data_IF_766800224961
#
_entry.id   IF_766800224961
#
_cell.length_a   1.000
_cell.length_b   1.000
_cell.length_c   1.000
_cell.angle_alpha   90.00
_cell.angle_beta   90.00
_cell.angle_gamma   90.00
#
_symmetry.space_group_name_H-M   'P 1'
#
loop_
_entity.id
_entity.type
_entity.pdbx_description
1 polymer ?
#
# COMPACT_ATOMS: atom_id res chain seq x y z
N UNK A 1 14.07 7.30 17.58
CA UNK A 1 13.90 6.18 18.09
C UNK A 1 13.79 5.62 17.14
N UNK A 2 11.97 5.77 15.84
CA UNK A 2 11.88 5.43 15.17
C UNK A 2 12.56 4.23 14.02
N UNK A 3 13.33 5.53 13.91
CA UNK A 3 14.25 4.89 12.80
C UNK A 3 15.12 4.13 12.92
N UNK A 4 15.61 3.80 14.22
CA UNK A 4 17.11 2.73 14.61
C UNK A 4 15.97 1.84 14.91
N UNK A 5 14.98 1.41 15.38
CA UNK A 5 13.92 0.60 15.37
C UNK A 5 13.84 -0.29 13.94
N UNK A 6 13.43 0.66 13.21
CA UNK A 6 13.40 -0.36 12.16
C UNK A 6 14.60 -0.99 11.06
N UNK A 7 15.72 0.10 11.48
CA UNK A 7 17.02 -0.26 10.68
C UNK A 7 17.41 -1.67 11.82
N UNK A 8 16.57 -2.04 12.99
CA UNK A 8 17.14 -3.33 13.77
C UNK A 8 16.98 -4.39 12.22
N UNK A 9 15.25 -4.58 11.81
CA UNK A 9 15.07 -5.46 10.84
C UNK A 9 15.91 -5.51 9.91
N UNK A 10 16.49 -4.75 8.92
CA UNK A 10 17.70 -4.70 7.86
C UNK A 10 18.84 -5.48 9.03
N UNK A 11 19.20 -4.94 10.03
CA UNK A 11 20.77 -5.61 10.70
C UNK A 11 20.36 -7.16 10.85
N UNK A 12 19.19 -7.14 11.22
CA UNK A 12 18.75 -8.98 11.20
C UNK A 12 18.75 -9.79 9.96
N UNK A 13 18.77 -9.25 8.82
CA UNK A 13 18.99 -10.03 7.57
C UNK A 13 19.50 -9.37 7.03
N UNK A 14 20.77 -8.77 7.08
CA UNK A 14 21.75 -8.40 6.02
C UNK A 14 23.14 -7.69 7.04
N UNK A 15 24.08 -7.83 6.39
CA UNK A 15 25.16 -6.81 6.90
C UNK A 15 25.57 -5.42 5.97
N UNK A 16 25.19 -4.81 6.90
CA UNK A 16 25.25 -3.38 6.31
C UNK A 16 26.67 -2.49 5.37
N UNK A 17 27.51 -3.29 6.10
CA UNK A 17 28.99 -3.11 5.66
C UNK A 17 29.30 -3.73 4.09
N UNK A 18 28.69 -4.48 3.77
CA UNK A 18 28.75 -4.84 2.32
C UNK A 18 28.19 -4.39 1.51
N UNK A 19 27.52 -3.48 1.87
CA UNK A 19 26.06 -2.81 0.97
C UNK A 19 26.96 -1.26 0.90
N UNK A 20 26.56 -0.73 -0.36
CA UNK A 20 26.49 0.74 -0.45
C UNK A 20 25.01 1.14 -0.95
N UNK A 21 24.64 1.88 0.58
CA UNK A 21 23.85 2.66 1.72
C UNK A 21 23.20 3.46 0.98
N UNK A 22 21.97 3.82 0.36
CA UNK A 22 21.51 5.36 0.06
C UNK A 22 20.60 5.54 1.28
N UNK A 23 20.07 6.84 1.34
CA UNK A 23 19.23 7.36 1.85
C UNK A 23 18.54 8.24 0.87
N UNK A 24 17.57 8.16 0.26
CA UNK A 24 16.77 8.88 -0.62
C UNK A 24 15.80 10.04 0.38
N UNK A 25 16.09 11.29 -0.20
CA UNK A 25 15.01 12.26 0.76
C UNK A 25 15.41 12.10 2.21
N UNK A 26 16.45 12.45 2.40
CA UNK A 26 17.07 11.96 3.90
C UNK A 26 16.65 12.94 4.88
N UNK A 27 16.17 14.50 4.70
CA UNK A 27 15.70 15.12 5.67
C UNK A 27 16.61 15.59 6.69
N UNK A 28 16.31 15.24 7.83
CA UNK A 28 17.42 15.53 8.74
C UNK A 28 18.10 14.26 9.13
N UNK A 29 18.46 13.65 8.29
CA UNK A 29 19.63 12.13 7.93
C UNK A 29 18.71 11.26 8.73
N UNK A 30 17.85 11.15 9.02
CA UNK A 30 17.36 9.83 10.18
C UNK A 30 17.32 8.65 9.97
N UNK A 31 18.07 7.86 9.03
CA UNK A 31 18.62 6.41 8.61
C UNK A 31 20.02 6.79 8.30
N UNK A 32 20.60 7.72 7.51
CA UNK A 32 21.79 8.25 7.05
C UNK A 32 22.84 7.69 8.39
N UNK A 33 22.92 8.90 9.91
CA UNK A 33 23.13 8.79 10.70
C UNK A 33 23.18 7.61 11.62
N UNK A 34 22.77 6.19 10.89
CA UNK A 34 22.88 4.97 11.59
C UNK A 34 23.48 4.11 10.21
N UNK A 35 23.99 4.56 9.55
CA UNK A 35 24.53 3.31 8.33
C UNK A 35 26.16 3.77 8.15
N UNK A 36 26.64 2.75 7.97
CA UNK A 36 27.77 2.50 7.59
C UNK A 36 28.92 3.68 7.13
N UNK A 37 30.00 3.91 7.87
CA UNK A 37 31.10 5.20 6.98
C UNK A 37 30.91 4.79 5.39
N UNK A 38 30.54 5.90 4.30
CA UNK A 38 30.71 5.83 2.98
C UNK A 38 29.29 5.48 2.60
N UNK A 39 28.21 5.59 3.09
CA UNK A 39 27.00 5.73 2.74
C UNK A 39 26.72 7.18 2.07
N UNK A 40 25.61 6.92 1.48
CA UNK A 40 25.40 8.35 0.71
C UNK A 40 23.99 8.22 0.77
N UNK A 41 23.43 9.87 1.18
CA UNK A 41 22.45 10.14 1.39
C UNK A 41 22.16 11.58 0.55
N UNK A 42 21.02 12.01 -0.06
CA UNK A 42 20.33 12.96 -0.60
C UNK A 42 18.89 13.68 -0.39
N UNK A 43 18.56 14.91 -0.70
CA UNK A 43 17.77 15.78 -0.22
C UNK A 43 17.65 16.94 -1.46
N UNK A 44 16.38 17.40 -1.87
CA UNK A 44 16.45 18.31 -2.42
C UNK A 44 16.22 19.99 -1.17
N UNK A 45 16.06 19.59 -0.22
CA UNK A 45 16.02 20.34 1.18
C UNK A 45 17.13 19.93 2.28
N UNK A 46 18.29 19.85 1.69
CA UNK A 46 19.26 18.98 2.64
C UNK A 46 19.70 19.81 3.75
N UNK A 47 19.66 19.13 4.90
CA UNK A 47 19.37 20.16 6.32
C UNK A 47 20.20 19.05 7.37
N UNK A 48 21.05 18.16 6.46
CA UNK A 48 21.84 17.48 7.80
C UNK A 48 23.54 17.68 7.03
N UNK A 49 24.73 17.56 7.63
CA UNK A 49 25.72 17.96 6.90
C UNK A 49 26.05 16.24 6.18
N UNK A 50 26.47 16.37 5.13
CA UNK A 50 26.83 15.43 4.10
C UNK A 50 25.77 14.96 3.47
N UNK A 51 24.42 15.71 3.85
CA UNK A 51 23.36 15.08 2.55
C UNK A 51 23.57 15.43 1.57
N UNK A 52 23.69 15.43 0.52
CA UNK A 52 23.78 15.57 -0.95
C UNK A 52 22.63 16.59 -1.15
N UNK A 53 22.43 17.98 -1.78
CA UNK A 53 22.20 18.74 -2.17
C UNK A 53 21.62 18.44 -3.48
N UNK A 54 19.99 17.33 -3.67
CA UNK A 54 20.13 16.87 -4.68
C UNK A 54 18.58 16.23 -5.10
N UNK A 55 17.60 16.48 -6.63
CA UNK A 55 16.76 15.06 -6.89
C UNK A 55 17.30 13.96 -6.92
N UNK A 56 16.83 12.65 -5.97
CA UNK A 56 16.80 11.43 -5.88
C UNK A 56 16.56 11.02 -7.52
N UNK A 57 15.40 11.65 -8.42
CA UNK A 57 14.88 11.20 -9.51
C UNK A 57 16.31 11.46 -10.64
N UNK A 58 17.08 12.48 -10.40
CA UNK A 58 17.96 12.53 -10.96
C UNK A 58 19.83 11.89 -11.04
N UNK A 59 19.48 11.35 -9.71
CA UNK A 59 20.34 10.44 -9.02
C UNK A 59 20.43 9.05 -9.53
N UNK A 60 22.33 8.82 -9.95
CA UNK A 60 22.30 7.22 -10.56
C UNK A 60 23.51 6.93 -9.77
N UNK A 61 23.47 5.67 -8.97
CA UNK A 61 24.54 5.08 -8.23
C UNK A 61 24.94 4.06 -9.33
N UNK A 62 26.02 4.07 -9.11
CA UNK A 62 27.32 2.93 -9.86
C UNK A 62 28.06 2.69 -8.68
N UNK A 63 28.53 1.59 -8.14
CA UNK A 63 28.71 0.58 -7.26
C UNK A 63 29.22 -0.61 -7.63
N UNK A 64 30.62 -1.24 -7.33
CA UNK A 64 31.08 -2.74 -7.21
C UNK A 64 30.58 -3.02 -6.06
N UNK A 65 29.82 -2.76 -5.04
CA UNK A 65 29.25 -3.35 -3.99
C UNK A 65 27.66 -3.22 -4.64
N UNK A 66 26.97 -4.22 -3.49
CA UNK A 66 25.65 -4.54 -3.67
C UNK A 66 24.92 -3.07 -3.28
N UNK A 67 23.99 -2.62 -4.18
CA UNK A 67 23.23 -1.37 -3.31
C UNK A 67 21.92 -1.38 -2.34
N UNK A 68 22.16 -0.80 -1.05
CA UNK A 68 20.64 -0.64 -0.50
C UNK A 68 20.57 0.49 -0.24
N UNK A 69 19.25 0.36 -0.63
CA UNK A 69 18.47 1.53 -0.31
C UNK A 69 17.19 1.82 0.55
N UNK A 70 17.59 2.62 1.63
CA UNK A 70 16.72 2.75 3.05
C UNK A 70 16.22 4.09 3.49
N UNK A 71 14.89 4.21 3.32
CA UNK A 71 14.43 6.06 3.79
C UNK A 71 12.23 5.90 3.94
N UNK A 72 12.26 6.83 4.18
CA UNK A 72 10.80 7.02 4.22
C UNK A 72 10.48 8.39 3.14
N UNK A 73 10.34 7.60 2.03
CA UNK A 73 9.97 8.44 0.48
C UNK A 73 8.59 9.27 1.14
N UNK A 74 8.75 10.54 0.55
CA UNK A 74 7.43 11.64 0.30
C UNK A 74 6.66 10.45 -0.23
N UNK A 75 5.08 10.99 0.16
CA UNK A 75 3.92 9.81 -0.19
C UNK A 75 3.23 10.28 -1.15
N UNK A 76 2.67 11.59 -1.43
CA UNK A 76 2.51 12.48 -3.19
C UNK A 76 1.06 11.90 -2.63
N UNK A 77 0.26 11.77 -3.44
CA UNK A 77 -0.96 11.84 -4.07
C UNK A 77 -1.29 10.17 -3.87
N UNK A 78 -2.42 9.54 -2.87
CA UNK A 78 -2.81 7.87 -3.60
C UNK A 78 -1.07 7.29 -3.52
N UNK A 79 -0.77 7.38 -2.54
CA UNK A 79 0.93 7.03 -3.05
C UNK A 79 1.43 6.82 -4.16
N UNK A 80 1.46 7.60 -4.81
CA UNK A 80 1.83 7.72 -6.02
C UNK A 80 3.43 8.31 -6.45
N UNK A 81 3.68 9.49 -5.43
CA UNK A 81 5.22 9.35 -5.07
C UNK A 81 5.82 8.60 -4.51
N UNK A 82 5.84 7.35 -3.54
CA UNK A 82 6.15 6.72 -2.86
C UNK A 82 6.75 5.63 -3.75
N UNK A 83 5.30 5.39 -4.74
CA UNK A 83 5.90 4.29 -5.87
C UNK A 83 6.63 4.64 -7.00
N UNK A 84 7.30 5.83 -7.36
CA UNK A 84 8.03 6.30 -8.30
C UNK A 84 9.20 6.10 -7.43
N UNK A 85 9.62 6.49 -6.27
CA UNK A 85 10.59 6.57 -5.37
C UNK A 85 11.24 4.90 -5.47
N UNK A 86 10.20 4.20 -5.43
CA UNK A 86 10.98 3.13 -5.24
C UNK A 86 10.78 2.11 -6.49
N UNK A 87 10.38 2.29 -7.61
CA UNK A 87 10.68 1.98 -8.85
C UNK A 87 12.17 2.46 -9.38
N UNK A 88 12.41 3.94 -9.14
CA UNK A 88 13.54 4.37 -9.20
C UNK A 88 14.51 3.95 -8.64
N UNK A 89 14.45 3.58 -7.46
CA UNK A 89 15.46 3.00 -6.19
C UNK A 89 15.78 1.65 -7.02
N UNK A 90 14.52 1.02 -7.55
CA UNK A 90 14.82 -0.37 -7.85
C UNK A 90 15.53 -0.51 -9.52
N UNK A 91 16.00 0.58 -9.97
CA UNK A 91 16.88 0.73 -11.44
C UNK A 91 18.55 0.30 -10.76
N UNK A 92 18.58 0.45 -9.16
CA UNK A 92 19.82 0.43 -9.12
C UNK A 92 20.24 0.02 -7.49
N UNK A 93 19.48 -0.70 -7.27
CA UNK A 93 19.64 -1.33 -5.71
C UNK A 93 18.79 -2.74 -5.75
N UNK A 94 19.91 -3.16 -4.92
CA UNK A 94 19.27 -5.16 -4.81
C UNK A 94 18.66 -5.28 -3.48
N UNK A 95 18.62 -4.13 -2.67
CA UNK A 95 17.72 -4.23 -1.37
C UNK A 95 16.95 -2.62 -1.27
N UNK A 96 15.96 -2.37 -1.17
CA UNK A 96 14.84 -1.46 -0.67
C UNK A 96 14.08 -1.65 0.70
N UNK A 97 14.53 -0.82 1.26
CA UNK A 97 13.75 -0.80 2.83
C UNK A 97 12.65 0.36 3.01
N UNK A 98 11.62 0.42 2.92
CA UNK A 98 11.06 1.97 2.66
C UNK A 98 9.85 1.70 4.00
N UNK A 99 9.24 2.84 4.27
CA UNK A 99 8.70 3.47 5.23
C UNK A 99 8.02 4.05 4.45
N UNK A 100 6.51 3.29 4.23
CA UNK A 100 5.82 3.61 3.11
C UNK A 100 3.92 3.32 3.85
N UNK A 101 2.95 4.01 2.81
CA UNK A 101 1.99 4.32 3.40
C UNK A 101 1.75 2.85 3.88
N UNK A 102 0.48 2.80 4.36
CA UNK A 102 -0.08 1.34 4.70
C UNK A 102 -0.84 0.77 3.27
N UNK A 103 -1.08 1.38 1.80
CA UNK A 103 -2.06 1.28 0.74
C UNK A 103 -0.87 -0.07 0.17
N UNK A 104 0.61 0.03 0.77
CA UNK A 104 1.67 -0.49 -0.50
C UNK A 104 1.43 -2.01 -0.31
N UNK A 105 -0.08 -2.48 0.70
CA UNK A 105 -0.03 -3.66 0.88
C UNK A 105 -1.42 -4.01 0.05
N UNK A 106 -2.00 -3.08 -0.19
CA UNK A 106 -3.10 -3.60 -1.53
C UNK A 106 -1.96 -4.18 -2.76
N UNK A 107 -2.75 -5.34 -3.51
CA UNK A 107 -2.52 -5.67 -4.34
C UNK A 107 -2.18 -5.11 -5.45
N UNK A 108 -2.89 -3.87 -5.86
CA UNK A 108 -3.00 -3.32 -6.77
C UNK A 108 -1.73 -2.32 -6.73
N UNK A 109 -1.35 -2.03 -5.94
CA UNK A 109 -0.17 -1.04 -5.23
C UNK A 109 1.00 -1.94 -5.94
N UNK A 110 0.86 -3.06 -5.27
CA UNK A 110 2.03 -4.18 -5.30
C UNK A 110 2.68 -4.14 -6.83
N UNK A 111 1.19 -4.11 -7.53
CA UNK A 111 1.23 -4.44 -9.52
C UNK A 111 2.34 -3.78 -9.48
N UNK A 112 2.37 -1.77 -9.10
CA UNK A 112 3.01 -1.02 -9.80
C UNK A 112 4.51 -0.97 -9.32
N UNK A 113 4.80 -1.72 -8.64
CA UNK A 113 6.30 -2.24 -8.36
C UNK A 113 6.79 -2.50 -9.31
N UNK A 114 8.24 -2.67 -9.06
CA UNK A 114 9.19 -3.26 -9.90
C UNK A 114 9.16 -4.52 -9.76
N UNK A 115 9.29 -5.28 -10.57
CA UNK A 115 8.56 -7.08 -10.45
C UNK A 115 9.85 -7.78 -10.12
N UNK A 116 11.17 -7.56 -10.33
CA UNK A 116 12.31 -8.14 -9.73
C UNK A 116 12.38 -7.53 -8.10
N UNK A 117 11.75 -6.92 -7.76
CA UNK A 117 11.74 -7.01 -6.17
C UNK A 117 10.47 -7.95 -5.59
N UNK A 118 10.97 -8.95 -4.90
CA UNK A 118 10.22 -9.52 -3.98
C UNK A 118 10.15 -9.18 -2.23
N UNK A 119 9.28 -8.81 -1.59
CA UNK A 119 9.00 -8.72 -0.21
C UNK A 119 9.63 -9.74 0.83
N UNK A 120 10.45 -9.24 1.50
CA UNK A 120 11.17 -10.40 2.46
C UNK A 120 10.66 -9.73 4.14
N UNK A 121 10.36 -8.75 4.13
CA UNK A 121 9.91 -8.08 5.59
C UNK A 121 8.97 -7.15 5.29
N UNK A 122 8.17 -7.01 6.73
CA UNK A 122 6.66 -6.41 6.57
C UNK A 122 6.29 -5.79 7.78
N UNK A 123 6.66 -5.02 8.73
CA UNK A 123 6.42 -4.84 9.48
C UNK A 123 5.03 -3.10 10.08
N UNK A 124 3.94 -3.31 10.66
CA UNK A 124 2.74 -1.89 10.30
C UNK A 124 3.73 -1.23 12.02
N UNK A 125 3.92 0.00 11.34
CA UNK A 125 3.99 0.98 12.51
C UNK A 125 2.99 1.65 12.76
N UNK A 126 3.11 1.15 14.23
CA UNK A 126 1.96 1.92 15.31
C UNK A 126 2.08 3.20 15.69
N UNK A 127 1.23 4.10 15.78
CA UNK A 127 0.71 5.60 15.64
C UNK A 127 1.95 6.72 15.84
N UNK A 128 1.74 7.81 16.15
CA UNK A 128 2.28 8.74 15.94
C UNK A 128 4.24 9.07 15.83
N UNK A 129 4.68 8.18 14.78
CA UNK A 129 5.76 8.05 14.33
C UNK A 129 6.67 9.48 13.74
N UNK A 130 6.17 9.81 13.15
CA UNK A 130 6.21 11.44 12.51
C UNK A 130 5.60 12.54 12.26
N UNK A 131 6.33 13.51 12.08
CA UNK A 131 5.98 15.13 12.50
C UNK A 131 6.02 15.77 10.56
N UNK A 132 4.79 15.79 10.40
CA UNK A 132 4.66 16.48 8.96
C UNK A 132 4.07 18.03 9.22
N UNK A 133 5.47 18.97 8.62
CA UNK A 133 5.33 20.27 8.72
C UNK A 133 5.23 20.61 10.38
N UNK A 134 6.41 19.74 11.26
CA UNK A 134 6.01 19.97 12.50
C UNK A 134 5.54 19.66 13.27
N UNK A 135 4.45 18.97 12.86
CA UNK A 135 2.83 18.48 13.57
C UNK A 135 3.05 16.82 13.63
N UNK A 136 2.46 16.20 14.73
CA UNK A 136 2.15 15.12 14.26
C UNK A 136 1.32 14.66 13.61
N UNK A 137 1.55 13.36 12.55
CA UNK A 137 0.86 13.23 11.74
C UNK A 137 0.13 11.74 11.81
N UNK A 138 -0.73 11.29 12.40
CA UNK A 138 -1.58 10.16 11.94
C UNK A 138 -1.51 9.13 10.83
N UNK A 139 -0.86 9.00 9.91
CA UNK A 139 -0.41 8.32 8.81
C UNK A 139 -0.47 6.96 8.82
N UNK A 140 -1.09 5.93 8.85
CA UNK A 140 -0.48 4.61 8.83
C UNK A 140 0.48 3.88 7.73
N UNK A 141 1.42 3.48 8.23
CA UNK A 141 2.35 3.60 8.00
C UNK A 141 2.62 2.07 7.87
N UNK A 142 3.55 1.35 7.00
CA UNK A 142 4.25 0.16 6.60
C UNK A 142 5.62 0.25 6.93
N UNK A 143 6.85 -0.64 7.01
CA UNK A 143 8.04 -0.20 6.97
C UNK A 143 8.07 -1.81 5.96
N UNK A 144 8.52 -2.06 4.84
CA UNK A 144 8.67 -2.92 4.06
C UNK A 144 10.31 -3.19 3.61
N UNK A 145 10.63 -4.64 3.59
CA UNK A 145 12.26 -4.43 3.01
C UNK A 145 11.79 -5.58 1.98
N UNK A 146 12.15 -5.10 -0.03
CA UNK A 146 12.10 -6.14 -0.64
C UNK A 146 13.62 -6.26 -1.27
N UNK A 147 13.55 -7.53 -1.68
CA UNK A 147 15.45 -7.78 -2.65
C UNK A 147 15.06 -7.85 -3.82
N UNK A 148 15.63 -7.05 -4.68
CA UNK A 148 15.70 -8.09 -6.20
C UNK A 148 15.95 -9.64 -6.22
N UNK A 149 15.28 -10.15 -7.09
CA UNK A 149 15.51 -11.44 -7.84
C UNK A 149 15.54 -11.25 -9.28
N UNK A 150 16.46 -12.32 -10.10
CA UNK A 150 16.37 -12.28 -11.60
C UNK A 150 15.29 -12.29 -12.11
N UNK A 151 14.52 -13.60 -11.06
CA UNK A 151 13.01 -13.80 -11.42
C UNK A 151 11.83 -12.81 -11.39
N UNK A 152 10.94 -12.37 -12.23
CA UNK A 152 10.05 -11.41 -12.02
C UNK A 152 8.85 -11.70 -11.29
N UNK A 153 8.36 -11.25 -10.25
CA UNK A 153 7.45 -11.98 -9.22
C UNK A 153 5.83 -11.87 -10.43
N UNK A 154 5.30 -12.90 -10.25
CA UNK A 154 3.68 -12.81 -10.90
C UNK A 154 2.68 -11.73 -10.38
N UNK A 155 2.02 -11.15 -11.23
CA UNK A 155 1.12 -9.59 -10.51
C UNK A 155 -0.23 -10.57 -9.97
N UNK A 156 -0.87 -9.37 -8.86
CA UNK A 156 -1.55 -10.42 -8.42
C UNK A 156 -2.83 -10.39 -9.34
N UNK A 157 -3.58 -10.80 -9.41
CA UNK A 157 -4.85 -11.33 -10.41
C UNK A 157 -6.00 -10.46 -9.04
N UNK A 158 -6.25 -9.03 -10.18
CA UNK A 158 -6.95 -8.01 -9.32
C UNK A 158 -8.38 -7.88 -9.85
N UNK A 159 -9.11 -8.50 -9.56
CA UNK A 159 -10.80 -8.79 -10.72
C UNK A 159 -11.31 -7.71 -9.61
N UNK A 160 -12.16 -7.12 -10.49
CA UNK A 160 -12.96 -5.75 -10.03
C UNK A 160 -14.70 -6.54 -10.62
N UNK A 161 -14.66 -7.20 -11.10
CA UNK A 161 -16.21 -8.08 -11.46
C UNK A 161 -16.14 -9.52 -10.86
N UNK A 162 -17.74 -9.95 -10.61
CA UNK A 162 -17.63 -11.03 -10.17
C UNK A 162 -18.99 -11.85 -11.04
N UNK A 163 -18.62 -13.15 -11.66
CA UNK A 163 -20.03 -13.88 -12.37
C UNK A 163 -21.66 -13.61 -11.53
N UNK A 164 -21.70 -13.67 -10.09
CA UNK A 164 -22.86 -13.70 -9.29
C UNK A 164 -23.12 -12.14 -8.89
N UNK A 165 -22.81 -11.01 -9.24
CA UNK A 165 -22.67 -9.46 -9.05
C UNK A 165 -22.39 -8.82 -9.66
N UNK A 166 -22.77 -7.10 -10.21
CA UNK A 166 -22.06 -6.07 -10.41
C UNK A 166 -21.80 -5.04 -9.43
N UNK A 167 -21.23 -4.08 -9.61
CA UNK A 167 -21.31 -2.84 -8.98
C UNK A 167 -21.90 -1.54 -10.05
N UNK A 168 -22.88 -1.18 -9.16
CA UNK A 168 -24.22 -0.08 -9.99
C UNK A 168 -23.87 1.19 -9.30
N UNK A 169 -24.55 2.12 -10.40
CA UNK A 169 -24.47 3.18 -9.37
C UNK A 169 -26.13 3.23 -8.23
N UNK A 170 -26.40 4.14 -7.70
CA UNK A 170 -27.24 4.19 -6.86
C UNK A 170 -28.87 4.77 -7.37
N UNK A 171 -29.00 5.03 -8.63
CA UNK A 171 -29.87 6.08 -9.40
C UNK A 171 -30.02 5.61 -10.97
N UNK A 172 -29.73 4.49 -10.82
CA UNK A 172 -29.81 3.55 -11.98
C UNK A 172 -31.28 3.17 -11.88
N UNK A 173 -32.87 3.81 -12.91
CA UNK A 173 -33.96 3.69 -13.18
C UNK A 173 -33.99 3.05 -14.18
N UNK A 174 -33.24 2.35 -14.72
CA UNK A 174 -33.76 1.08 -15.54
C UNK A 174 -34.03 -0.11 -14.79
N UNK A 175 -35.40 -0.33 -14.73
CA UNK A 175 -34.83 -1.87 -14.34
C UNK A 175 -33.74 -3.05 -14.60
N UNK A 176 -33.44 -2.71 -15.30
CA UNK A 176 -32.31 -3.91 -15.74
C UNK A 176 -31.14 -4.21 -14.90
N UNK A 177 -31.01 -2.94 -14.22
CA UNK A 177 -29.33 -2.95 -13.19
C UNK A 177 -29.56 -2.21 -11.88
N UNK A 178 -30.86 -2.06 -11.24
CA UNK A 178 -31.46 -1.57 -10.05
C UNK A 178 -30.68 -2.44 -9.10
N UNK A 179 -30.30 -2.01 -7.56
CA UNK A 179 -29.54 -2.42 -6.62
C UNK A 179 -30.43 -3.36 -6.07
N UNK A 180 -29.77 -4.53 -5.66
CA UNK A 180 -30.19 -5.50 -4.53
C UNK A 180 -30.10 -5.24 -3.30
N UNK A 181 -28.66 -4.72 -2.83
CA UNK A 181 -28.33 -3.92 -1.97
C UNK A 181 -27.35 -3.47 -1.32
N UNK A 182 -26.47 -2.32 -0.68
CA UNK A 182 -25.39 -1.56 -0.93
C UNK A 182 -24.52 -2.15 -0.02
N UNK A 183 -23.28 -2.18 0.17
CA UNK A 183 -21.81 -1.84 1.05
C UNK A 183 -21.06 -0.81 1.58
N UNK A 184 -21.11 -0.31 2.68
CA UNK A 184 -20.47 0.32 3.19
C UNK A 184 -19.09 0.75 2.91
N UNK A 185 -18.19 1.17 2.22
CA UNK A 185 -16.68 1.23 2.12
C UNK A 185 -15.40 2.26 2.33
N UNK A 186 -16.15 2.84 2.55
CA UNK A 186 -15.39 3.78 3.63
C UNK A 186 -16.05 4.33 4.64
N UNK A 187 -15.10 4.60 5.96
CA UNK A 187 -15.45 5.00 6.80
C UNK A 187 -15.76 3.97 8.33
N UNK A 188 -15.35 4.12 9.71
CA UNK A 188 -15.65 2.99 10.58
C UNK A 188 -16.53 1.95 10.31
N UNK A 189 -17.71 1.82 9.62
CA UNK A 189 -18.14 0.82 9.71
C UNK A 189 -18.24 0.29 7.91
N UNK A 190 -16.88 0.52 7.43
CA UNK A 190 -16.26 0.26 5.93
C UNK A 190 -16.67 -1.66 6.15
N UNK A 191 -17.93 -2.07 5.39
CA UNK A 191 -18.28 -3.60 5.61
C UNK A 191 -19.52 -3.61 5.47
N UNK A 192 -19.86 -3.38 6.18
CA UNK A 192 -21.76 -3.11 6.72
C UNK A 192 -22.66 -3.20 5.62
N UNK A 193 -23.51 -3.90 5.47
CA UNK A 193 -24.61 -4.30 4.31
C UNK A 193 -25.77 -3.64 4.54
N UNK A 194 -26.61 -2.52 3.67
CA UNK A 194 -28.24 -2.15 3.82
C UNK A 194 -28.51 -1.84 2.87
N UNK A 195 -29.72 -1.53 3.09
CA UNK A 195 -30.86 -1.39 1.64
C UNK A 195 -30.99 0.48 1.37
N UNK A 196 -30.47 1.04 1.95
CA UNK A 196 -30.20 2.36 2.19
C UNK A 196 -29.54 2.84 0.77
N UNK A 197 -30.40 3.03 -0.54
CA UNK A 197 -29.71 3.63 -1.38
C UNK A 197 -29.65 5.06 -1.88
N UNK A 198 -29.86 5.44 -0.87
CA UNK A 198 -30.08 7.17 -1.02
C UNK A 198 -28.33 7.72 -0.18
N UNK A 199 -27.53 6.57 -0.01
CA UNK A 199 -26.75 6.85 0.65
C UNK A 199 -25.35 7.37 -0.80
N UNK A 200 -24.29 8.22 -0.63
CA UNK A 200 -23.53 8.88 -1.26
C UNK A 200 -22.18 7.68 -2.32
N UNK A 201 -22.06 7.35 -3.24
CA UNK A 201 -22.02 6.33 -3.88
C UNK A 201 -19.92 6.50 -3.49
N UNK A 202 -19.42 7.72 -3.07
CA UNK A 202 -18.32 7.98 -2.68
C UNK A 202 -17.84 7.13 -1.55
N UNK A 203 -18.98 7.20 -0.81
CA UNK A 203 -18.45 6.03 0.27
C UNK A 203 -19.14 4.70 0.40
N UNK A 204 -20.28 4.32 -0.30
CA UNK A 204 -20.98 3.29 -0.74
C UNK A 204 -20.68 2.84 -2.13
N UNK A 205 -21.25 1.31 -2.27
CA UNK A 205 -20.39 0.35 -3.78
C UNK A 205 -21.82 -0.06 -3.48
N UNK A 206 -23.16 0.02 -4.33
CA UNK A 206 -24.22 -0.49 -4.76
C UNK A 206 -23.98 -1.75 -5.47
N UNK A 207 -25.14 -2.99 -5.28
CA UNK A 207 -24.41 -4.63 -5.57
C UNK A 207 -25.80 -4.71 -6.17
N UNK A 208 -25.91 -4.83 -7.79
CA UNK A 208 -27.04 -5.78 -8.45
C UNK A 208 -26.73 -6.60 -8.32
N UNK A 209 -27.62 -8.49 -8.00
CA UNK A 209 -26.92 -9.83 -8.32
C UNK A 209 -27.43 -10.19 -9.74
N UNK A 210 -26.55 -10.67 -10.40
CA UNK A 210 -26.90 -10.95 -11.77
C UNK A 210 -27.96 -12.05 -12.13
N UNK A 211 -28.01 -13.17 -11.20
CA UNK A 211 -29.34 -13.98 -11.03
C UNK A 211 -30.45 -13.26 -10.23
N UNK A 212 -31.74 -13.04 -10.31
CA UNK A 212 -32.37 -11.98 -9.13
C UNK A 212 -33.82 -12.47 -8.90
N UNK A 213 -33.07 -14.36 -8.80
CA UNK A 213 -33.96 -14.59 -7.91
C UNK A 213 -34.02 -14.88 -6.28
N UNK A 214 -35.12 -14.52 -5.56
CA UNK A 214 -34.87 -14.18 -4.44
C UNK A 214 -33.99 -14.96 -3.18
N UNK A 215 -34.12 -16.27 -4.11
CA UNK A 215 -32.83 -17.21 -3.02
C UNK A 215 -31.32 -16.60 -3.27
N UNK A 216 -31.31 -16.46 -4.90
CA UNK A 216 -29.88 -16.00 -5.17
C UNK A 216 -29.42 -14.76 -4.38
N UNK A 217 -30.94 -14.37 -4.15
CA UNK A 217 -30.53 -12.66 -4.07
C UNK A 217 -29.79 -12.81 -2.26
N UNK A 218 -30.77 -13.15 -1.51
CA UNK A 218 -30.57 -13.96 -0.27
C UNK A 218 -28.79 -14.50 -0.13
N UNK A 219 -28.77 -15.47 -0.82
CA UNK A 219 -27.36 -16.01 -0.88
C UNK A 219 -26.30 -15.28 -1.25
N UNK A 220 -26.74 -14.35 -2.39
CA UNK A 220 -25.14 -13.43 -2.31
C UNK A 220 -25.11 -12.82 -1.34
N UNK A 221 -26.31 -11.67 -0.72
CA UNK A 221 -26.18 -10.77 0.48
C UNK A 221 -25.17 -11.77 1.95
N UNK A 222 -26.15 -12.91 2.08
CA UNK A 222 -25.48 -13.29 3.33
C UNK A 222 -23.76 -14.10 3.31
N UNK A 223 -23.57 -14.21 2.22
CA UNK A 223 -22.36 -14.76 1.76
C UNK A 223 -21.35 -12.87 2.22
N UNK A 224 -21.90 -11.96 1.14
CA UNK A 224 -20.92 -10.85 1.41
C UNK A 224 -21.14 -10.12 2.98
N UNK A 225 -22.60 -10.59 3.90
CA UNK A 225 -22.44 -9.93 5.39
C UNK A 225 -21.83 -10.97 6.10
N UNK A 226 -21.39 -12.59 5.94
CA UNK A 226 -20.24 -13.03 5.99
C UNK A 226 -19.08 -13.12 6.29
N UNK A 227 -18.65 -11.54 5.16
CA UNK A 227 -17.14 -11.83 5.34
C UNK A 227 -16.30 -11.09 5.72
N UNK A 228 -14.78 -11.47 6.68
CA UNK A 228 -14.51 -10.38 7.82
C UNK A 228 -13.45 -9.48 6.39
N UNK A 229 -13.81 -8.13 6.53
CA UNK A 229 -12.87 -7.23 6.23
C UNK A 229 -12.00 -6.70 6.97
N UNK A 230 -11.88 -6.87 8.06
CA UNK A 230 -10.91 -6.59 9.30
C UNK A 230 -9.72 -5.61 8.90
N UNK A 231 -9.15 -6.62 8.47
CA UNK A 231 -7.88 -6.67 8.08
C UNK A 231 -7.54 -5.80 6.77
N UNK A 232 -8.50 -5.70 5.66
CA UNK A 232 -8.47 -5.07 4.63
C UNK A 232 -8.62 -3.57 4.60
N UNK A 233 -9.90 -3.26 5.03
CA UNK A 233 -10.33 -1.92 5.85
C UNK A 233 -8.98 -0.89 6.03
N UNK A 234 -8.53 -1.57 6.34
CA UNK A 234 -7.12 -0.59 7.47
C UNK A 234 -6.01 -0.67 6.45
N UNK A 235 -5.61 -1.19 5.34
CA UNK A 235 -4.82 -1.06 4.12
C UNK A 235 -4.99 -0.05 3.73
N UNK A 236 -4.63 1.27 4.29
CA UNK A 236 -4.70 2.57 3.58
C UNK A 236 -4.10 3.68 4.35
N UNK A 237 -3.55 4.47 3.70
CA UNK A 237 -3.05 5.62 4.39
C UNK A 237 -4.04 7.21 5.33
N UNK A 238 -5.34 6.82 4.88
CA UNK A 238 -6.09 7.87 5.88
C UNK A 238 -7.60 7.35 6.29
N UNK A 239 -8.79 7.44 5.96
CA UNK A 239 -9.89 6.85 6.40
C UNK A 239 -10.71 5.36 6.27
N UNK A 240 -10.16 4.30 7.12
CA UNK A 240 -10.79 3.13 6.67
C UNK A 240 -11.31 2.47 5.60
N UNK A 241 -10.91 2.23 4.50
CA UNK A 241 -11.87 2.01 2.94
C UNK A 241 -11.65 0.77 2.47
N UNK A 242 -12.87 0.23 1.49
CA UNK A 242 -12.59 -1.47 0.93
C UNK A 242 -12.31 -0.70 -0.37
N UNK A 243 -11.96 -1.75 -1.46
CA UNK A 243 -11.83 -1.55 -2.94
C UNK A 243 -12.65 -2.77 -3.73
N UNK A 244 -12.95 -2.31 -4.86
CA UNK A 244 -13.68 -3.79 -5.15
C UNK A 244 -13.22 -4.74 -5.54
N UNK A 245 -11.69 -4.62 -5.12
CA UNK A 245 -11.21 -6.27 -5.93
C UNK A 245 -11.23 -6.58 -4.19
N UNK A 246 -10.82 -6.52 -3.65
CA UNK A 246 -10.95 -6.61 -2.02
C UNK A 246 -12.30 -7.63 -1.73
N UNK A 247 -13.30 -6.71 -1.97
CA UNK A 247 -15.01 -7.32 -2.13
C UNK A 247 -14.75 -8.28 -3.28
N UNK A 248 -14.45 -8.66 -4.08
CA UNK A 248 -14.60 -9.64 -5.29
C UNK A 248 -13.47 -10.79 -4.48
N UNK A 249 -12.47 -9.97 -4.12
CA UNK A 249 -11.53 -11.29 -3.78
C UNK A 249 -11.99 -12.36 -2.33
N UNK A 250 -12.62 -11.88 -1.55
CA UNK A 250 -13.34 -12.45 -0.23
C UNK A 250 -14.11 -13.10 -1.10
N UNK A 251 -15.33 -12.62 -1.33
CA UNK A 251 -16.23 -13.39 -1.76
C UNK A 251 -15.82 -14.44 -2.77
N UNK A 252 -15.12 -14.39 -4.09
CA UNK A 252 -14.77 -15.34 -4.03
C UNK A 252 -14.28 -16.49 -3.93
N UNK A 253 -13.27 -16.62 -2.56
CA UNK A 253 -12.96 -17.17 -1.18
C UNK A 253 -13.77 -17.97 -0.72
N UNK A 254 -14.73 -17.68 -0.07
CA UNK A 254 -16.14 -18.08 0.42
C UNK A 254 -17.14 -18.34 -0.10
N UNK A 255 -17.51 -18.60 -1.24
CA UNK A 255 -18.08 -19.02 -2.61
C UNK A 255 -17.91 -20.36 -2.64
N UNK A 256 -15.83 -20.99 -2.58
CA UNK A 256 -16.06 -22.22 -2.27
C UNK A 256 -15.73 -22.83 -1.70
N UNK A 257 -16.04 -22.83 -0.29
CA UNK A 257 -16.91 -23.20 0.80
C UNK A 257 -18.17 -23.43 1.48
#
# INVERSE_FOLDING_TARGET
MLARALYQFVLERYHPGLYLMLEPCAGDGAFFKLMPYGSLACDIDAKYPGVILSDFFAIMVQSERPVMTIGNPPFGRNASLAVDFFNHAATMSDVIAFVLPRSFRKRSVQNRLHRNFHLVHEKIVEGYAFLFMGKPCNVPVVFQIWEYRDDERRLHNVKTSHPDFKFVASDESTTSDKPDFAIQRVGARAGDIHHDFSKSKNAHYFIHVVDRSPENVAYVERIMGSLNFAKMVRNVAGNPSLAKSEIVELYTAARKT
#
